data_IF_345726056191
#
_entry.id   IF_345726056191
#
_cell.length_a   1.000
_cell.length_b   1.000
_cell.length_c   1.000
_cell.angle_alpha   90.00
_cell.angle_beta   90.00
_cell.angle_gamma   90.00
#
_symmetry.space_group_name_H-M   'P 1'
#
loop_
_entity.id
_entity.type
_entity.pdbx_description
1 polymer ?
#
# COMPACT_ATOMS: atom_id res chain seq x y z
N UNK A 1 4.05 -6.35 -5.52
CA UNK A 1 4.16 -5.18 -6.29
C UNK A 1 5.68 -4.78 -6.81
N UNK A 2 5.53 -3.86 -7.81
CA UNK A 2 6.97 -3.55 -8.35
C UNK A 2 6.65 -1.98 -8.34
N UNK A 3 7.64 -1.35 -8.12
CA UNK A 3 7.91 -0.05 -8.04
C UNK A 3 7.69 -0.09 -9.86
N UNK A 4 6.94 1.06 -10.04
CA UNK A 4 6.70 2.01 -11.15
C UNK A 4 7.05 3.11 -11.20
N UNK A 5 7.55 4.13 -12.07
CA UNK A 5 7.67 5.73 -12.17
C UNK A 5 6.48 6.61 -12.28
N UNK A 6 6.53 7.44 -11.30
CA UNK A 6 5.89 8.35 -11.25
C UNK A 6 5.30 9.61 -12.43
N UNK A 7 5.39 9.11 -13.74
CA UNK A 7 5.25 9.67 -14.86
C UNK A 7 4.52 8.40 -15.28
N UNK A 8 3.84 7.34 -14.63
CA UNK A 8 2.64 6.24 -14.84
C UNK A 8 1.45 6.47 -14.38
N UNK A 9 1.38 7.74 -13.45
CA UNK A 9 0.67 8.04 -12.57
C UNK A 9 -0.49 9.14 -13.23
N UNK A 10 -1.50 8.22 -13.60
CA UNK A 10 -3.03 8.92 -14.04
C UNK A 10 -3.68 9.82 -13.22
N UNK A 11 -3.58 10.86 -13.15
CA UNK A 11 -4.49 12.34 -12.48
C UNK A 11 -6.02 12.05 -11.94
N UNK A 12 -6.86 11.19 -13.58
CA UNK A 12 -7.84 11.46 -13.36
C UNK A 12 -8.61 10.06 -12.78
N UNK A 13 -7.51 8.83 -12.53
CA UNK A 13 -8.02 7.59 -12.95
C UNK A 13 -7.23 6.93 -11.28
N UNK A 14 -6.49 8.04 -10.80
CA UNK A 14 -5.04 7.45 -9.76
C UNK A 14 -5.69 8.32 -8.40
N UNK A 15 -5.68 7.66 -7.61
CA UNK A 15 -5.41 8.11 -6.28
C UNK A 15 -3.94 8.27 -5.66
N UNK A 16 -3.73 9.69 -5.12
CA UNK A 16 -2.09 9.00 -4.72
C UNK A 16 -2.45 9.65 -2.79
N UNK A 17 -2.04 8.93 -2.28
CA UNK A 17 -1.90 8.86 -0.55
C UNK A 17 -0.44 8.79 -0.35
N UNK A 18 -0.05 10.52 0.64
CA UNK A 18 1.31 10.72 0.90
C UNK A 18 1.25 11.23 2.48
N UNK A 19 2.14 10.64 3.04
CA UNK A 19 2.47 11.08 4.75
C UNK A 19 2.83 12.16 4.84
N UNK A 20 1.68 12.83 5.67
CA UNK A 20 2.09 14.36 6.13
C UNK A 20 3.23 14.29 6.97
N UNK A 21 4.29 14.75 6.58
CA UNK A 21 6.10 14.99 7.14
C UNK A 21 6.13 16.10 7.23
N UNK A 22 6.90 16.94 7.41
CA UNK A 22 7.81 18.51 6.86
C UNK A 22 8.79 18.12 6.43
N UNK A 23 9.26 18.30 5.30
CA UNK A 23 10.56 18.10 4.75
C UNK A 23 11.55 18.28 5.66
N UNK A 24 11.32 19.39 6.52
CA UNK A 24 12.52 18.59 7.66
C UNK A 24 12.62 17.85 8.56
N UNK A 25 11.33 17.23 9.13
CA UNK A 25 11.41 15.61 9.84
C UNK A 25 11.65 14.83 8.82
N UNK A 26 11.77 14.88 7.57
CA UNK A 26 11.87 14.09 6.72
C UNK A 26 13.42 13.71 6.81
N UNK A 27 14.33 15.34 6.43
CA UNK A 27 15.07 14.85 6.19
C UNK A 27 16.20 15.16 7.42
N UNK A 28 15.59 15.28 8.82
CA UNK A 28 16.27 15.18 10.13
C UNK A 28 16.12 13.53 10.56
N UNK A 29 15.09 12.74 10.09
CA UNK A 29 14.93 11.62 10.30
C UNK A 29 15.57 10.66 9.13
N UNK A 30 16.63 10.98 8.22
CA UNK A 30 17.10 9.93 7.19
C UNK A 30 15.80 9.05 6.64
N UNK A 31 14.64 9.44 6.82
CA UNK A 31 13.54 8.37 5.96
C UNK A 31 13.13 9.48 4.73
N UNK A 32 12.59 8.46 4.06
CA UNK A 32 12.20 8.72 2.65
C UNK A 32 11.16 9.03 2.86
N UNK A 33 10.33 9.84 1.78
CA UNK A 33 8.81 10.35 1.42
C UNK A 33 8.41 8.75 1.04
N UNK A 34 7.51 8.27 1.60
CA UNK A 34 6.55 7.54 0.99
C UNK A 34 5.10 7.78 0.16
N UNK A 35 4.90 7.31 -0.88
CA UNK A 35 4.10 7.44 -1.68
C UNK A 35 2.84 6.21 -2.29
N UNK A 36 2.13 6.10 -1.81
CA UNK A 36 1.22 5.17 -2.50
C UNK A 36 0.00 5.49 -3.09
N UNK A 37 0.09 4.93 -4.83
CA UNK A 37 -1.03 4.88 -5.72
C UNK A 37 -1.78 3.99 -5.73
N UNK A 38 -3.09 4.22 -5.79
CA UNK A 38 -4.00 3.12 -6.21
C UNK A 38 -5.47 3.57 -6.96
N UNK A 39 -5.94 2.80 -7.54
CA UNK A 39 -6.19 3.19 -8.79
C UNK A 39 -8.10 2.78 -8.12
N UNK A 40 -9.54 3.43 -8.84
CA UNK A 40 -10.62 3.60 -7.87
C UNK A 40 -11.00 2.17 -7.40
N UNK A 41 -11.20 1.33 -8.57
CA UNK A 41 -11.59 -0.35 -8.24
C UNK A 41 -10.98 -1.04 -7.01
N UNK A 42 -9.94 -0.96 -7.12
CA UNK A 42 -8.86 -1.45 -5.74
C UNK A 42 -8.73 -0.44 -4.69
N UNK A 43 -9.43 0.98 -4.53
CA UNK A 43 -9.96 1.57 -3.33
C UNK A 43 -10.86 1.34 -2.44
N UNK A 44 -12.20 0.68 -3.52
CA UNK A 44 -13.32 -0.17 -2.93
C UNK A 44 -12.45 -1.42 -2.06
N UNK A 45 -12.21 -1.63 -3.22
CA UNK A 45 -11.58 -3.12 -2.04
C UNK A 45 -10.69 -3.50 -0.98
N UNK A 46 -10.13 -2.05 -0.70
CA UNK A 46 -8.74 -1.99 0.02
C UNK A 46 -9.63 -0.75 1.12
N UNK A 47 -10.65 -0.52 0.48
CA UNK A 47 -10.56 0.84 1.85
C UNK A 47 -10.85 0.57 3.67
N UNK A 48 -9.96 1.30 4.18
CA UNK A 48 -9.84 0.95 5.60
C UNK A 48 -8.77 -0.34 5.82
N UNK A 49 -8.09 -0.69 4.89
CA UNK A 49 -7.19 -2.07 5.16
C UNK A 49 -5.85 -0.90 5.08
N UNK A 50 -4.83 -1.54 5.93
CA UNK A 50 -3.31 -1.36 6.11
C UNK A 50 -2.40 -1.86 5.10
N UNK A 51 -1.41 -1.31 4.77
CA UNK A 51 -0.24 -1.58 3.70
C UNK A 51 0.83 -1.78 5.18
N UNK A 52 1.51 -2.88 5.11
CA UNK A 52 2.34 -3.59 6.11
C UNK A 52 3.66 -3.85 5.72
N UNK A 53 5.00 -3.22 5.74
CA UNK A 53 5.93 -3.86 5.07
C UNK A 53 6.68 -4.95 6.00
N UNK A 54 7.17 -5.95 5.66
CA UNK A 54 7.53 -7.11 6.79
C UNK A 54 8.83 -7.40 5.76
N UNK A 55 10.19 -7.95 6.68
CA UNK A 55 11.04 -8.10 6.30
C UNK A 55 11.90 -9.50 7.13
N UNK A 56 11.18 -10.65 6.41
CA UNK A 56 11.60 -12.37 6.88
C UNK A 56 12.92 -12.79 6.00
N UNK A 57 13.38 -13.88 7.06
CA UNK A 57 14.82 -14.34 6.50
C UNK A 57 15.02 -14.84 4.85
N UNK A 58 13.53 -15.48 4.33
CA UNK A 58 13.33 -15.44 3.09
C UNK A 58 13.09 -14.26 2.09
N UNK A 59 13.19 -13.46 2.62
CA UNK A 59 12.81 -11.91 1.34
C UNK A 59 11.74 -11.19 2.40
N UNK A 60 11.80 -9.83 1.82
CA UNK A 60 10.66 -8.49 2.17
C UNK A 60 9.57 -8.44 1.17
N UNK A 61 8.31 -8.07 1.65
CA UNK A 61 7.46 -7.89 0.92
C UNK A 61 6.54 -6.87 1.30
N UNK A 62 5.53 -6.24 0.56
CA UNK A 62 4.18 -5.33 1.36
C UNK A 62 3.20 -6.43 1.47
N UNK A 63 2.55 -6.23 2.46
CA UNK A 63 1.13 -6.94 2.83
C UNK A 63 0.00 -6.14 2.94
N UNK A 64 -1.25 -6.58 2.60
CA UNK A 64 -2.25 -6.33 2.67
C UNK A 64 -2.96 -6.55 4.17
N UNK A 65 -2.45 -6.41 5.56
CA UNK A 65 -3.72 -6.31 6.41
C UNK A 65 -4.90 -5.60 7.01
N UNK A 66 -5.23 -6.28 7.65
CA UNK A 66 -6.22 -5.78 8.58
C UNK A 66 -7.61 -4.77 7.45
N UNK A 67 -7.68 -6.12 6.46
CA UNK A 67 -9.18 -5.19 5.30
C UNK A 67 -10.22 -5.78 5.55
N UNK A 68 -11.21 -5.25 6.02
CA UNK A 68 -12.76 -5.26 6.64
C UNK A 68 -13.60 -5.82 5.54
N UNK A 69 -13.19 -5.81 4.18
CA UNK A 69 -13.87 -6.49 3.53
C UNK A 69 -13.45 -7.71 3.06
N UNK A 70 -12.07 -8.48 3.67
CA UNK A 70 -11.90 -9.87 3.44
C UNK A 70 -12.58 -10.62 4.61
N UNK A 71 -12.93 -11.74 3.50
CA UNK A 71 -13.49 -13.03 4.32
C UNK A 71 -12.62 -14.24 4.81
N UNK A 72 -11.60 -14.10 3.74
CA UNK A 72 -10.12 -15.38 4.04
C UNK A 72 -8.83 -14.86 3.56
N UNK A 73 -8.25 -15.51 4.28
CA UNK A 73 -6.89 -15.08 3.87
C UNK A 73 -6.21 -16.11 3.67
N UNK A 74 -4.97 -16.31 2.57
CA UNK A 74 -4.42 -17.55 2.26
C UNK A 74 -2.96 -17.28 3.06
N UNK A 75 -2.78 -19.01 3.94
CA UNK A 75 -1.57 -18.73 4.88
C UNK A 75 -0.61 -18.44 4.28
N UNK A 76 -0.09 -17.79 3.77
CA UNK A 76 1.47 -16.70 2.75
C UNK A 76 1.34 -15.62 3.14
N UNK A 77 -0.17 -14.99 3.04
CA UNK A 77 -0.54 -14.03 3.73
C UNK A 77 -0.24 -12.71 2.25
N UNK A 78 -0.17 -13.49 0.88
CA UNK A 78 0.21 -12.59 -0.18
C UNK A 78 -1.21 -12.72 -0.90
N UNK A 79 -2.49 -13.35 -0.31
CA UNK A 79 -3.71 -12.72 -0.93
C UNK A 79 -5.01 -13.30 -0.18
N UNK A 80 -6.13 -12.85 -0.41
CA UNK A 80 -7.42 -12.66 0.61
C UNK A 80 -8.51 -12.91 -0.79
N UNK A 81 -9.36 -13.77 -0.01
CA UNK A 81 -11.01 -13.52 -0.71
C UNK A 81 -12.06 -12.30 -0.37
N UNK A 82 -12.66 -12.14 -1.08
CA UNK A 82 -13.77 -10.90 -0.46
C UNK A 82 -15.32 -11.51 -0.56
N UNK A 83 -16.01 -11.41 -0.32
CA UNK A 83 -17.48 -11.57 -0.45
C UNK A 83 -18.43 -10.56 -0.68
N UNK A 84 -18.51 -10.41 -2.07
CA UNK A 84 -19.68 -9.66 -2.69
C UNK A 84 -21.15 -9.64 -1.51
#
# INVERSE_FOLDING_TARGET
MSLEAASKIDPEDDTVFEAEYSHEEVAASGAGEAKVVMDEPSLELLSGSTVDYTMELIGSQFKIIDNPRATSNCGCGTSFDVSD
#
